data_IF_001383991185
#
_entry.id   IF_001383991185
#
_cell.length_a   1.000
_cell.length_b   1.000
_cell.length_c   1.000
_cell.angle_alpha   90.00
_cell.angle_beta   90.00
_cell.angle_gamma   90.00
#
_symmetry.space_group_name_H-M   'P 1'
#
loop_
_entity.id
_entity.type
_entity.pdbx_description
1 polymer ?
#
# COMPACT_ATOMS: atom_id res chain seq x y z
N UNK A 1 2.68 21.93 9.87
CA UNK A 1 1.78 22.07 11.08
C UNK A 1 2.65 20.97 12.00
N UNK A 2 2.81 21.57 12.83
CA UNK A 2 2.55 20.51 14.11
C UNK A 2 1.18 20.36 15.04
N UNK A 3 1.43 19.03 15.28
CA UNK A 3 -0.18 18.42 15.66
C UNK A 3 -0.28 19.05 17.09
N UNK A 4 -1.25 19.69 17.60
CA UNK A 4 -1.52 20.07 19.15
C UNK A 4 -2.31 19.14 19.66
N UNK A 5 -2.09 18.74 21.10
CA UNK A 5 -3.76 18.33 22.05
C UNK A 5 -4.59 19.01 22.30
N UNK A 6 -5.68 19.23 22.72
CA UNK A 6 -6.87 19.74 23.38
C UNK A 6 -6.63 21.37 24.02
N UNK A 7 -5.64 20.47 24.62
CA UNK A 7 -4.80 22.03 25.82
C UNK A 7 -3.86 22.76 24.81
N UNK A 8 -3.49 22.48 23.36
CA UNK A 8 -2.60 23.52 22.60
C UNK A 8 -1.39 23.12 23.02
N UNK A 9 -1.09 22.19 23.45
CA UNK A 9 0.42 21.32 23.90
C UNK A 9 1.02 20.69 22.69
N UNK A 10 2.45 20.85 22.27
CA UNK A 10 2.70 19.83 21.25
C UNK A 10 2.08 18.42 21.24
N UNK A 11 1.41 17.85 20.16
CA UNK A 11 1.16 16.00 20.65
C UNK A 11 2.94 15.80 20.43
N UNK A 12 2.85 14.70 21.46
CA UNK A 12 4.44 14.06 21.08
C UNK A 12 4.13 12.19 21.13
N UNK A 13 3.79 11.82 19.96
CA UNK A 13 3.50 10.50 19.51
C UNK A 13 4.71 9.77 19.63
N UNK A 14 4.71 8.43 19.81
CA UNK A 14 6.38 7.36 19.28
C UNK A 14 6.36 7.16 17.93
N UNK A 15 7.37 6.59 17.95
CA UNK A 15 7.75 6.30 16.46
C UNK A 15 6.99 4.97 16.33
N UNK A 16 6.65 4.15 16.44
CA UNK A 16 5.31 3.30 16.40
C UNK A 16 4.21 3.56 16.16
N UNK A 17 3.71 4.48 16.64
CA UNK A 17 2.50 5.33 16.35
C UNK A 17 2.50 5.80 15.05
N UNK A 18 3.65 6.67 14.80
CA UNK A 18 4.04 7.62 13.37
C UNK A 18 3.59 6.78 12.32
N UNK A 19 4.23 5.65 12.33
CA UNK A 19 4.61 4.31 11.32
C UNK A 19 3.20 3.81 11.20
N UNK A 20 2.77 3.13 12.27
CA UNK A 20 1.11 2.59 11.99
C UNK A 20 0.86 3.69 11.02
N UNK A 21 0.28 4.87 11.75
CA UNK A 21 -0.63 5.87 11.16
C UNK A 21 -0.58 6.28 9.85
N UNK A 22 1.06 6.15 9.12
CA UNK A 22 1.41 6.26 7.81
C UNK A 22 0.66 5.48 7.17
N UNK A 23 0.78 4.22 7.74
CA UNK A 23 0.76 2.50 7.17
C UNK A 23 -0.86 2.28 6.82
N UNK A 24 -1.90 2.70 8.18
CA UNK A 24 -3.00 2.50 8.50
C UNK A 24 -3.90 3.54 7.58
N UNK A 25 -3.61 4.87 7.26
CA UNK A 25 -3.88 5.61 6.41
C UNK A 25 -3.94 5.51 5.20
N UNK A 26 -2.88 4.89 4.70
CA UNK A 26 -2.93 4.42 3.06
C UNK A 26 -3.74 3.09 2.87
N UNK A 27 -3.86 2.30 3.88
CA UNK A 27 -4.63 1.27 3.58
C UNK A 27 -6.24 1.81 3.47
N UNK A 28 -6.32 3.11 3.90
CA UNK A 28 -7.97 3.40 3.59
C UNK A 28 -8.11 4.70 2.61
N UNK A 29 -6.59 4.92 2.52
CA UNK A 29 -7.07 5.93 0.95
C UNK A 29 -6.81 5.15 -0.52
N UNK A 30 -8.19 5.17 -1.00
CA UNK A 30 -7.89 4.11 -2.42
C UNK A 30 -9.14 5.02 -3.39
N UNK A 31 -8.67 4.53 -4.42
CA UNK A 31 -9.59 4.70 -5.44
C UNK A 31 -11.25 3.86 -5.68
N UNK A 32 -11.27 3.94 -6.95
CA UNK A 32 -12.81 2.79 -7.17
C UNK A 32 -12.05 1.19 -7.41
N UNK A 33 -10.89 1.21 -7.92
CA UNK A 33 -10.85 0.32 -7.96
C UNK A 33 -9.84 -0.88 -6.39
N UNK A 34 -9.97 -0.30 -5.49
CA UNK A 34 -9.37 -0.10 -3.94
C UNK A 34 -7.83 -0.36 -3.87
N UNK A 35 -7.44 0.32 -4.85
CA UNK A 35 -6.03 0.59 -4.88
C UNK A 35 -5.54 1.95 -4.46
N UNK A 36 -4.29 1.66 -4.08
CA UNK A 36 -3.87 3.26 -3.23
C UNK A 36 -3.83 4.51 -4.21
N UNK A 37 -4.58 5.58 -3.95
CA UNK A 37 -4.41 7.13 -4.53
C UNK A 37 -3.37 7.27 -4.78
N UNK A 38 -3.07 8.33 -6.11
CA UNK A 38 -1.61 8.52 -5.82
C UNK A 38 -1.55 9.98 -5.76
N UNK A 39 -2.41 10.58 -5.69
CA UNK A 39 -2.63 12.39 -4.81
C UNK A 39 -1.76 13.17 -5.83
N UNK A 40 -0.86 13.10 -6.55
CA UNK A 40 -0.18 13.46 -7.75
C UNK A 40 1.19 12.66 -8.04
N UNK A 41 1.24 12.97 -9.24
CA UNK A 41 2.75 12.23 -9.81
C UNK A 41 4.07 12.61 -9.99
N UNK A 42 3.93 13.08 -9.52
CA UNK A 42 5.38 14.29 -9.75
C UNK A 42 6.43 13.29 -9.26
N UNK A 43 6.17 11.93 -8.91
CA UNK A 43 7.76 11.54 -8.82
C UNK A 43 8.19 10.16 -9.85
N UNK A 44 7.20 10.40 -11.08
CA UNK A 44 7.14 10.12 -11.83
C UNK A 44 6.62 10.77 -13.23
N UNK A 45 7.30 11.27 -14.12
CA UNK A 45 6.49 11.96 -15.20
C UNK A 45 5.67 10.89 -16.35
N UNK A 46 6.19 9.76 -16.18
CA UNK A 46 5.17 8.37 -16.90
C UNK A 46 4.23 8.44 -16.82
N UNK A 47 3.41 8.95 -15.20
CA UNK A 47 2.09 8.68 -14.81
C UNK A 47 1.42 10.14 -14.94
N UNK A 48 1.51 11.33 -16.00
CA UNK A 48 0.81 12.03 -15.60
C UNK A 48 -0.57 11.91 -16.43
N UNK A 49 -0.92 10.82 -16.95
CA UNK A 49 -2.15 10.40 -17.13
C UNK A 49 -2.97 9.98 -16.20
N UNK A 50 -2.22 10.00 -14.76
CA UNK A 50 -2.69 9.34 -13.26
C UNK A 50 -2.87 10.32 -12.16
N UNK A 51 -2.11 11.65 -13.01
CA UNK A 51 -2.01 12.36 -11.52
C UNK A 51 -3.47 13.08 -11.02
N UNK A 52 -4.46 13.06 -11.06
CA UNK A 52 -5.71 13.46 -10.50
C UNK A 52 -6.61 12.39 -9.62
N UNK A 53 -6.61 11.13 -10.44
CA UNK A 53 -7.72 10.42 -9.75
C UNK A 53 -6.79 8.39 -9.92
N UNK A 54 -5.74 8.89 -10.18
CA UNK A 54 -4.87 7.87 -10.99
C UNK A 54 -4.90 6.83 -9.27
N UNK A 55 -4.58 5.57 -9.48
CA UNK A 55 -4.58 4.56 -8.20
C UNK A 55 -3.08 4.02 -8.80
N UNK A 56 -2.50 3.36 -7.57
CA UNK A 56 -1.21 2.68 -7.80
C UNK A 56 -0.97 1.52 -7.32
N UNK A 57 -1.61 0.43 -8.24
CA UNK A 57 -0.77 -1.05 -7.77
C UNK A 57 0.22 -1.24 -6.95
N UNK A 58 1.35 -1.01 -7.40
CA UNK A 58 2.56 -1.20 -6.86
C UNK A 58 2.97 -0.21 -5.59
N UNK A 59 2.21 0.62 -4.96
CA UNK A 59 2.16 1.71 -3.98
C UNK A 59 1.15 0.60 -2.69
N UNK A 60 0.11 -0.23 -3.13
CA UNK A 60 -0.73 -0.83 -2.06
C UNK A 60 -0.01 -1.75 -2.24
N UNK A 61 0.92 -3.23 -3.28
CA UNK A 61 1.86 -3.93 -3.06
C UNK A 61 2.86 -3.80 -1.70
N UNK A 62 3.70 -2.61 -1.99
CA UNK A 62 4.69 -1.63 -1.37
C UNK A 62 4.13 -1.70 0.46
N UNK A 63 2.64 -1.35 0.79
CA UNK A 63 2.01 -0.82 1.84
C UNK A 63 1.75 -1.96 2.42
N UNK A 64 0.98 -3.14 1.81
CA UNK A 64 0.86 -4.67 1.80
C UNK A 64 1.92 -5.01 2.73
N UNK A 65 3.10 -4.58 1.94
CA UNK A 65 4.34 -5.19 2.58
C UNK A 65 5.14 -5.05 3.75
N UNK A 66 4.66 -3.67 3.82
CA UNK A 66 5.01 -2.91 4.93
C UNK A 66 4.18 -2.90 6.23
N UNK A 67 2.69 -3.23 6.18
CA UNK A 67 1.50 -3.79 7.15
C UNK A 67 2.20 -5.30 8.01
N UNK A 68 2.92 -6.56 7.14
CA UNK A 68 3.17 -7.76 7.33
C UNK A 68 4.24 -7.23 7.96
N UNK A 69 5.37 -6.27 7.99
CA UNK A 69 6.65 -6.18 8.65
C UNK A 69 6.29 -5.80 9.90
N UNK A 70 5.72 -4.46 10.41
CA UNK A 70 5.36 -3.87 11.26
C UNK A 70 4.91 -5.14 12.06
N UNK A 71 3.67 -6.26 11.51
CA UNK A 71 2.92 -6.64 12.21
C UNK A 71 4.07 -7.77 12.90
N UNK A 72 5.35 -8.25 12.18
CA UNK A 72 6.29 -9.44 12.35
C UNK A 72 7.12 -8.40 13.81
N UNK A 73 7.31 -7.19 13.14
CA UNK A 73 8.17 -6.40 14.11
C UNK A 73 7.75 -6.51 15.53
N UNK A 74 5.83 -6.33 16.04
CA UNK A 74 5.44 -6.30 17.16
C UNK A 74 5.45 -7.70 17.45
N UNK A 75 5.65 -8.73 16.78
CA UNK A 75 5.66 -10.16 17.60
C UNK A 75 7.19 -10.44 18.23
N UNK A 76 8.06 -9.83 17.54
CA UNK A 76 9.46 -9.85 17.77
C UNK A 76 9.69 -8.91 19.15
N UNK A 77 8.23 -7.87 19.40
CA UNK A 77 8.79 -7.03 20.39
C UNK A 77 8.30 -7.60 21.53
N UNK A 78 7.24 -8.20 21.56
CA UNK A 78 6.02 -9.25 22.49
C UNK A 78 6.99 -10.62 23.05
N UNK A 79 7.93 -11.10 21.45
CA UNK A 79 8.93 -12.53 21.98
C UNK A 79 10.18 -11.84 22.59
N UNK A 80 11.13 -10.92 22.21
CA UNK A 80 12.04 -10.74 22.71
C UNK A 80 12.62 -9.48 23.46
N UNK A 81 11.61 -8.54 24.21
CA UNK A 81 11.18 -7.44 25.05
C UNK A 81 10.09 -7.76 26.02
N UNK A 82 9.55 -8.86 26.16
CA UNK A 82 7.70 -8.99 26.59
C UNK A 82 6.97 -7.78 26.89
N UNK A 83 7.04 -7.27 25.72
CA UNK A 83 5.81 -6.37 25.55
C UNK A 83 4.61 -6.50 25.25
N UNK A 84 3.56 -6.33 26.08
CA UNK A 84 2.67 -7.20 25.82
C UNK A 84 1.19 -6.09 25.62
N UNK A 85 1.63 -4.85 25.11
CA UNK A 85 0.69 -3.61 25.14
C UNK A 85 1.73 -2.51 24.49
N UNK A 86 1.42 -1.72 23.43
CA UNK A 86 1.60 -0.49 23.29
C UNK A 86 0.32 0.64 23.50
N UNK A 87 1.01 1.87 23.59
CA UNK A 87 0.02 2.92 23.70
C UNK A 87 0.17 3.89 22.40
N UNK A 88 -0.85 4.24 21.95
CA UNK A 88 -0.88 4.81 20.59
C UNK A 88 -2.19 6.04 20.93
N UNK A 89 -2.05 6.88 20.08
CA UNK A 89 -3.42 7.94 20.35
C UNK A 89 -4.38 7.39 20.18
N UNK A 90 -5.22 8.00 21.01
CA UNK A 90 -7.04 6.95 21.14
C UNK A 90 -7.75 7.13 19.58
N UNK A 91 -7.40 8.39 18.72
CA UNK A 91 -7.88 8.40 17.54
C UNK A 91 -7.43 6.78 16.39
N UNK A 92 -6.34 6.78 16.65
CA UNK A 92 -5.67 6.11 15.91
C UNK A 92 -6.65 4.47 15.73
N UNK A 93 -7.24 4.40 16.84
CA UNK A 93 -7.93 3.32 16.67
C UNK A 93 -9.16 3.50 15.94
N UNK A 94 -9.98 4.58 15.38
CA UNK A 94 -10.58 4.54 14.31
C UNK A 94 -10.53 3.99 12.93
N UNK A 95 -8.68 3.65 13.05
CA UNK A 95 -8.49 3.49 11.86
C UNK A 95 -8.00 1.78 11.78
N UNK A 96 -8.71 0.71 13.11
CA UNK A 96 -8.42 -0.64 13.60
C UNK A 96 -9.60 -1.14 12.99
N UNK A 97 -10.01 -2.62 13.00
CA UNK A 97 -10.52 -3.35 12.62
C UNK A 97 -11.79 -3.23 11.08
N UNK A 98 -12.61 -3.29 10.72
CA UNK A 98 -13.27 -2.82 10.11
C UNK A 98 -13.30 -4.10 8.91
N UNK A 99 -12.79 -5.11 9.35
CA UNK A 99 -12.79 -6.15 8.61
C UNK A 99 -14.01 -6.32 6.92
N UNK A 100 -15.24 -6.08 7.86
CA UNK A 100 -16.31 -6.29 6.88
C UNK A 100 -16.38 -4.69 5.35
N UNK A 101 -15.50 -3.96 5.29
CA UNK A 101 -15.48 -2.77 4.61
C UNK A 101 -14.08 -2.82 4.04
N UNK A 102 -13.20 -3.68 3.61
CA UNK A 102 -11.97 -4.39 3.17
C UNK A 102 -12.43 -4.13 1.49
N UNK A 103 -12.97 -4.46 0.80
CA UNK A 103 -13.48 -4.76 -0.29
C UNK A 103 -14.40 -3.09 -0.63
N UNK A 104 -14.60 -2.66 0.16
CA UNK A 104 -15.96 -1.21 0.02
C UNK A 104 -14.87 0.21 0.14
N UNK A 105 -14.55 0.14 -0.93
CA UNK A 105 -13.97 1.57 -1.89
C UNK A 105 -14.26 2.82 -0.72
N UNK A 106 -15.51 2.97 -0.68
CA UNK A 106 -16.73 4.28 -0.53
C UNK A 106 -16.38 4.15 1.40
N UNK A 107 -16.79 2.95 1.55
CA UNK A 107 -16.56 3.07 2.96
C UNK A 107 -15.26 3.15 3.63
N UNK A 108 -13.88 2.90 3.05
CA UNK A 108 -12.84 3.00 3.24
C UNK A 108 -12.51 4.72 3.47
N UNK A 109 -13.05 5.50 2.27
CA UNK A 109 -12.64 6.85 2.21
C UNK A 109 -13.60 7.41 3.54
N UNK A 110 -15.01 6.82 3.94
CA UNK A 110 -15.66 7.38 4.62
C UNK A 110 -14.78 6.64 6.61
N UNK A 111 -14.31 5.79 6.52
CA UNK A 111 -13.55 5.22 7.81
C UNK A 111 -12.35 7.03 7.72
N UNK A 112 -11.34 7.02 6.82
CA UNK A 112 -10.48 7.75 6.56
C UNK A 112 -11.00 9.27 6.99
N UNK A 113 -12.09 9.69 6.42
CA UNK A 113 -12.61 10.88 6.68
C UNK A 113 -12.71 11.29 7.65
N UNK A 114 -13.54 10.49 8.83
CA UNK A 114 -13.82 10.81 9.76
C UNK A 114 -12.35 10.52 11.16
N UNK A 115 -11.65 9.56 10.48
CA UNK A 115 -10.46 9.93 11.27
C UNK A 115 -9.76 11.08 11.20
N UNK A 116 -9.84 11.87 9.62
CA UNK A 116 -9.44 13.31 9.39
C UNK A 116 -9.89 14.51 10.12
N UNK A 117 -11.10 14.27 10.44
CA UNK A 117 -12.10 14.84 10.99
C UNK A 117 -12.16 15.16 12.46
N UNK A 118 -11.41 13.76 13.32
CA UNK A 118 -11.50 13.48 14.52
C UNK A 118 -9.49 14.45 14.70
N UNK A 119 -8.99 14.66 13.78
CA UNK A 119 -7.81 15.09 13.77
C UNK A 119 -7.44 16.58 13.66
N UNK A 120 -8.43 17.08 12.84
CA UNK A 120 -8.31 18.14 11.76
C UNK A 120 -7.67 19.64 12.76
N UNK A 121 -8.67 19.83 13.74
CA UNK A 121 -7.94 20.66 14.63
C UNK A 121 -7.17 20.39 16.24
N UNK A 122 -7.42 19.47 16.82
CA UNK A 122 -6.23 18.72 17.73
C UNK A 122 -6.21 17.73 17.89
N UNK A 123 -5.45 16.70 18.36
CA UNK A 123 -5.94 15.34 18.73
C UNK A 123 -6.40 15.43 20.17
N UNK A 124 -7.00 14.56 21.20
CA UNK A 124 -7.60 14.21 22.62
C UNK A 124 -6.20 14.52 23.28
N UNK A 125 -5.31 14.32 22.65
CA UNK A 125 -4.16 13.91 23.80
C UNK A 125 -4.24 12.71 24.57
N UNK A 126 -5.64 11.78 24.19
CA UNK A 126 -5.21 10.65 25.14
C UNK A 126 -4.57 9.41 24.40
N UNK A 127 -4.26 8.30 25.28
CA UNK A 127 -3.82 7.32 24.61
C UNK A 127 -4.37 6.14 25.04
N UNK A 128 -4.09 5.26 24.56
CA UNK A 128 -4.75 3.92 24.40
C UNK A 128 -4.10 2.61 24.43
N UNK A 129 -4.12 1.98 26.03
CA UNK A 129 -3.28 0.81 25.51
C UNK A 129 -4.20 -0.23 24.70
N UNK A 130 -3.20 -0.70 23.54
CA UNK A 130 -4.05 -1.56 22.49
C UNK A 130 -2.88 -3.09 22.94
N UNK A 131 -3.29 -3.84 23.08
CA UNK A 131 -2.87 -5.29 23.10
C UNK A 131 -1.80 -5.90 22.21
N UNK A 132 -0.73 -6.41 21.94
CA UNK A 132 0.14 -6.53 20.39
C UNK A 132 -0.39 -7.48 19.49
N UNK A 133 -0.51 -8.62 20.48
CA UNK A 133 -1.37 -9.55 19.74
C UNK A 133 -2.67 -9.50 18.72
N UNK A 134 -3.53 -8.41 19.25
CA UNK A 134 -4.77 -7.74 18.41
C UNK A 134 -4.49 -7.07 17.53
N UNK A 135 -3.24 -6.03 18.04
CA UNK A 135 -2.41 -4.98 16.68
C UNK A 135 -1.93 -5.89 15.87
N UNK A 136 -1.43 -6.76 15.83
CA UNK A 136 -0.39 -7.95 14.72
C UNK A 136 -1.75 -8.51 14.30
N UNK A 137 -2.92 -8.73 14.95
CA UNK A 137 -3.59 -9.82 13.94
C UNK A 137 -4.44 -8.70 13.01
N UNK A 138 -4.67 -7.98 13.47
CA UNK A 138 -5.59 -6.67 12.31
C UNK A 138 -4.22 -6.52 11.16
N UNK A 139 -3.42 -5.52 11.07
CA UNK A 139 -2.47 -5.58 10.48
C UNK A 139 -2.12 -6.36 9.33
N UNK A 140 -2.45 -7.75 10.13
CA UNK A 140 -1.76 -9.42 9.13
C UNK A 140 -3.00 -9.14 8.15
N UNK A 141 -4.54 -9.42 9.32
CA UNK A 141 -5.69 -9.57 8.11
C UNK A 141 -5.77 -8.18 6.61
N UNK A 142 -5.34 -6.83 7.10
CA UNK A 142 -5.31 -5.80 5.99
C UNK A 142 -4.07 -6.27 5.36
N UNK A 143 -3.26 -6.81 5.47
CA UNK A 143 -2.29 -6.86 4.52
C UNK A 143 -2.37 -7.99 3.69
N UNK A 144 -2.57 -9.31 4.30
CA UNK A 144 -3.52 -10.28 3.32
C UNK A 144 -4.82 -10.04 2.68
N UNK A 145 -5.56 -9.26 2.80
CA UNK A 145 -6.08 -8.63 1.99
C UNK A 145 -6.55 -7.99 0.98
N UNK A 146 -4.96 -7.02 1.12
CA UNK A 146 -4.35 -6.18 0.19
C UNK A 146 -3.79 -6.99 -0.77
N UNK A 147 -3.04 -7.79 -0.71
CA UNK A 147 -2.06 -9.73 -1.39
C UNK A 147 -2.78 -10.19 -2.10
N UNK A 148 -4.15 -10.88 -1.72
CA UNK A 148 -4.86 -11.16 -1.93
C UNK A 148 -5.85 -10.74 -3.23
N UNK A 149 -6.51 -9.46 -2.86
CA UNK A 149 -6.82 -8.40 -3.87
C UNK A 149 -5.90 -8.18 -5.19
N UNK A 150 -4.94 -7.61 -4.98
CA UNK A 150 -3.80 -7.45 -5.98
C UNK A 150 -3.58 -9.11 -6.85
N UNK A 151 -3.56 -9.87 -6.45
CA UNK A 151 -3.14 -11.52 -7.02
C UNK A 151 -4.41 -11.47 -7.94
N UNK A 152 -5.61 -11.50 -7.91
CA UNK A 152 -6.86 -11.84 -8.17
C UNK A 152 -7.62 -10.93 -9.21
N UNK A 153 -7.16 -9.30 -9.05
CA UNK A 153 -7.41 -8.44 -9.84
C UNK A 153 -7.18 -7.28 -11.01
N UNK A 154 -5.71 -7.91 -10.52
CA UNK A 154 -4.33 -6.86 -11.04
C UNK A 154 -3.22 -7.90 -12.39
N UNK A 155 -4.12 -9.22 -11.95
CA UNK A 155 -3.07 -10.04 -12.98
C UNK A 155 -3.91 -9.79 -14.48
N UNK A 156 -2.44 -9.49 -15.47
CA UNK A 156 -3.13 -8.83 -16.71
C UNK A 156 -1.40 -10.33 -17.84
N UNK A 157 -2.15 -10.40 -19.06
CA UNK A 157 -1.26 -11.25 -19.91
C UNK A 157 -1.23 -10.55 -20.80
N UNK A 158 -0.38 -11.30 -22.19
CA UNK A 158 -0.19 -10.92 -23.60
C UNK A 158 -1.13 -11.71 -24.29
N UNK A 159 -1.98 -12.30 -23.93
CA UNK A 159 -2.91 -13.81 -24.53
C UNK A 159 -2.28 -14.84 -25.37
N UNK A 160 -0.35 -14.48 -25.15
CA UNK A 160 0.25 -15.87 -25.25
C UNK A 160 1.21 -17.01 -24.73
N UNK A 161 1.25 -16.43 -23.22
CA UNK A 161 1.58 -17.37 -22.08
C UNK A 161 2.75 -15.88 -20.98
N UNK A 162 2.65 -14.61 -21.71
CA UNK A 162 3.43 -14.25 -20.63
C UNK A 162 2.41 -13.55 -19.68
N UNK A 163 2.65 -12.94 -18.35
CA UNK A 163 1.75 -12.44 -17.45
C UNK A 163 2.45 -11.42 -16.66
N UNK A 164 1.43 -10.06 -15.66
CA UNK A 164 2.52 -9.56 -14.89
C UNK A 164 1.42 -8.72 -14.45
N UNK A 165 2.21 -8.01 -13.43
CA UNK A 165 0.68 -7.30 -12.62
C UNK A 165 0.59 -5.85 -13.16
N UNK A 166 -0.99 -5.76 -13.31
CA UNK A 166 -1.35 -3.85 -13.47
C UNK A 166 -0.83 -3.34 -12.54
N UNK A 167 0.30 -1.96 -12.38
CA UNK A 167 0.53 -1.35 -11.69
C UNK A 167 0.20 -0.14 -11.26
N UNK A 168 -0.77 0.14 -12.32
CA UNK A 168 -1.59 1.64 -11.90
C UNK A 168 -2.77 1.58 -12.86
N UNK A 169 -3.76 2.63 -12.54
CA UNK A 169 -5.22 3.04 -13.14
C UNK A 169 -5.06 4.53 -13.53
N UNK A 170 -5.07 5.07 -14.63
CA UNK A 170 -5.18 6.94 -15.25
C UNK A 170 -6.23 7.45 -14.23
N UNK A 171 -6.72 8.41 -14.71
CA UNK A 171 -7.73 9.30 -14.55
C UNK A 171 -9.00 8.98 -15.42
N UNK A 172 -8.60 8.27 -15.68
CA UNK A 172 -10.19 7.70 -16.20
C UNK A 172 -11.20 6.22 -15.77
N UNK A 173 -9.48 5.22 -14.80
CA UNK A 173 -9.97 4.55 -14.58
C UNK A 173 -9.48 3.21 -15.40
N UNK A 174 -8.78 3.56 -16.06
CA UNK A 174 -8.26 2.36 -17.17
C UNK A 174 -6.85 1.70 -16.76
N UNK A 175 -6.55 0.22 -16.90
CA UNK A 175 -5.75 -0.41 -16.58
C UNK A 175 -4.50 0.36 -17.49
N UNK A 176 -3.18 0.96 -16.95
CA UNK A 176 -2.25 1.08 -17.53
C UNK A 176 -1.25 0.13 -18.43
N UNK A 177 -1.36 -0.87 -18.04
CA UNK A 177 -0.59 -2.19 -18.41
C UNK A 177 -1.02 -3.06 -18.94
N UNK A 178 -0.35 -3.99 -19.45
CA UNK A 178 -1.06 -4.93 -20.63
C UNK A 178 -1.55 -5.06 -21.50
N UNK A 179 -2.36 -5.71 -22.69
CA UNK A 179 -2.24 -5.29 -23.93
C UNK A 179 -3.13 -4.42 -24.52
N UNK A 180 -2.44 -3.02 -24.44
CA UNK A 180 -3.52 -2.28 -24.80
C UNK A 180 -3.07 -1.75 -26.44
N UNK A 181 -4.52 -1.60 -26.86
CA UNK A 181 -4.60 -1.61 -27.94
C UNK A 181 -3.80 -2.21 -29.35
N UNK A 182 -3.43 -3.41 -28.24
CA UNK A 182 -2.82 -4.38 -29.30
C UNK A 182 -1.51 -4.32 -29.22
N UNK A 183 -0.60 -3.17 -28.37
CA UNK A 183 0.46 -3.31 -27.88
C UNK A 183 0.90 -3.69 -26.34
N UNK A 184 2.18 -4.58 -25.77
CA UNK A 184 1.92 -4.56 -24.83
C UNK A 184 2.56 -3.51 -24.00
N UNK A 185 2.36 -3.11 -22.92
CA UNK A 185 2.72 -2.35 -21.80
C UNK A 185 2.78 -2.99 -21.10
N UNK A 186 3.66 -2.87 -20.41
CA UNK A 186 4.73 -3.16 -18.61
C UNK A 186 5.55 -2.16 -18.29
N UNK A 187 5.42 -2.34 -17.13
CA UNK A 187 6.37 -1.35 -16.11
C UNK A 187 7.11 -1.89 -14.68
N UNK A 188 8.22 -1.77 -15.14
CA UNK A 188 8.95 -2.64 -13.93
C UNK A 188 8.70 -2.30 -12.59
N UNK A 189 8.71 -0.84 -11.98
CA UNK A 189 8.23 -0.61 -10.91
C UNK A 189 7.14 -1.53 -10.54
N UNK A 190 5.91 -1.93 -10.67
CA UNK A 190 5.03 -2.76 -10.07
C UNK A 190 5.69 -3.89 -9.73
N UNK A 191 6.07 -4.74 -10.74
CA UNK A 191 6.45 -5.65 -10.43
C UNK A 191 7.98 -6.16 -9.49
N UNK A 192 8.65 -5.17 -9.32
CA UNK A 192 9.55 -4.80 -7.82
C UNK A 192 8.77 -4.74 -7.33
N UNK A 193 7.87 -4.12 -6.43
CA UNK A 193 7.43 -3.81 -5.45
C UNK A 193 6.40 -4.62 -5.00
N UNK A 194 5.56 -5.66 -6.15
CA UNK A 194 5.23 -6.74 -5.42
C UNK A 194 6.01 -7.99 -5.22
N UNK A 195 7.38 -8.09 -5.66
CA UNK A 195 8.60 -9.43 -5.74
C UNK A 195 8.28 -9.13 -4.36
N UNK A 196 9.00 -7.43 -4.19
CA UNK A 196 9.93 -7.05 -2.62
C UNK A 196 8.68 -7.68 -1.83
N UNK A 197 7.69 -7.16 -1.76
CA UNK A 197 6.39 -7.11 -0.69
C UNK A 197 5.60 -8.77 -0.14
N UNK A 198 5.99 -9.95 -1.31
CA UNK A 198 5.83 -10.83 -1.19
C UNK A 198 4.09 -10.47 -1.54
N UNK A 199 3.84 -9.47 -1.93
CA UNK A 199 2.40 -9.76 -2.97
C UNK A 199 2.24 -10.70 -3.88
N UNK A 200 3.28 -11.14 -5.09
CA UNK A 200 3.10 -11.60 -6.20
C UNK A 200 3.44 -13.37 -5.54
N UNK A 201 3.22 -14.06 -5.63
CA UNK A 201 3.38 -15.63 -5.11
C UNK A 201 4.15 -15.88 -6.12
N UNK A 202 4.60 -17.46 -5.59
CA UNK A 202 6.04 -18.16 -6.91
C UNK A 202 5.95 -18.26 -8.07
N UNK A 203 4.66 -18.68 -7.92
CA UNK A 203 4.79 -18.52 -9.79
C UNK A 203 4.14 -17.25 -10.54
N UNK A 204 3.22 -16.61 -10.05
CA UNK A 204 3.27 -15.05 -10.35
C UNK A 204 4.71 -14.09 -10.60
N UNK A 205 5.86 -14.40 -9.88
CA UNK A 205 7.19 -14.17 -9.51
C UNK A 205 7.69 -15.06 -10.76
N UNK A 206 8.09 -16.55 -11.15
CA UNK A 206 8.72 -16.61 -12.53
C UNK A 206 7.93 -16.59 -13.56
N UNK A 207 6.39 -15.95 -14.01
CA UNK A 207 6.08 -15.05 -14.32
C UNK A 207 6.11 -13.65 -15.11
N UNK A 208 6.45 -13.17 -14.36
CA UNK A 208 6.62 -11.99 -13.83
C UNK A 208 8.51 -11.64 -14.50
N UNK A 209 9.33 -12.34 -13.87
CA UNK A 209 10.63 -11.96 -14.50
C UNK A 209 10.77 -12.73 -15.95
N UNK A 210 10.31 -13.76 -16.69
CA UNK A 210 9.92 -14.40 -17.64
C UNK A 210 9.43 -12.84 -18.81
N UNK A 211 8.68 -11.86 -18.37
CA UNK A 211 7.96 -11.28 -19.33
C UNK A 211 9.03 -9.81 -18.86
N UNK A 212 9.21 -9.91 -17.93
CA UNK A 212 10.20 -8.63 -17.65
C UNK A 212 11.70 -9.16 -18.65
N UNK A 213 12.29 -10.16 -18.65
CA UNK A 213 13.21 -10.42 -19.93
C UNK A 213 12.90 -10.18 -21.40
N UNK A 214 11.27 -10.57 -21.30
CA UNK A 214 10.83 -10.42 -22.98
C UNK A 214 10.84 -9.23 -23.17
N UNK A 215 9.89 -8.34 -22.41
CA UNK A 215 9.16 -7.30 -23.00
C UNK A 215 10.66 -5.78 -22.23
N UNK A 216 11.22 -5.89 -21.49
CA UNK A 216 11.76 -4.86 -21.44
C UNK A 216 13.44 -5.11 -20.78
N UNK A 217 13.83 -6.20 -21.27
CA UNK A 217 15.33 -6.40 -21.41
C UNK A 217 15.80 -5.79 -22.71
N UNK A 218 16.60 -4.86 -22.57
CA UNK A 218 17.53 -4.21 -23.98
C UNK A 218 18.81 -4.21 -24.29
N UNK A 219 19.50 -5.19 -25.49
CA UNK A 219 20.51 -5.41 -24.87
C UNK A 219 21.78 -4.18 -25.57
N UNK A 220 21.00 -2.94 -26.23
CA UNK A 220 21.48 -1.34 -26.11
C UNK A 220 22.30 -0.81 -25.04
N UNK A 221 21.22 -1.30 -23.83
CA UNK A 221 21.14 -0.57 -22.68
C UNK A 221 22.24 -1.33 -21.79
N UNK A 222 22.07 -2.58 -21.87
CA UNK A 222 23.31 -3.43 -21.16
C UNK A 222 24.54 -4.19 -21.78
N UNK A 223 24.47 -3.20 -23.15
CA UNK A 223 26.20 -3.23 -23.76
C UNK A 223 27.21 -2.31 -22.77
N UNK A 224 27.65 -2.47 -22.55
CA UNK A 224 28.88 -1.29 -21.73
C UNK A 224 29.07 -0.31 -22.89
N UNK A 225 29.14 0.87 -22.43
CA UNK A 225 29.21 2.16 -23.24
C UNK A 225 30.57 1.92 -24.02
N UNK A 226 30.77 2.34 -25.23
CA UNK A 226 32.06 1.64 -26.37
C UNK A 226 32.47 3.13 -25.13
N UNK A 227 33.84 3.20 -24.87
CA UNK A 227 34.65 4.32 -24.13
C UNK A 227 35.64 4.89 -25.55
#
# INVERSE_FOLDING_TARGET
>A
CWQKDAERKLYKGTLLEHILLQNLCAFYDVGTHNELRLHNADWNDALDMAANKGESVAFTSAYAGNLRKIAAILGQMQERLDVQKVAVAEELTHLLGHSEYYGNAAQKQHILNDYQQLCAHANSGKTVDLPVNALQDDLNQKADWMMEHIRKTEWVTDGVGNGWLNGYYDDHGEQVEGLVYGTVRMMLPSQVFAIMSGTADEEQVRDICASADHYLYCLLYTSPSPR
#
